data_IF_229824290059
#
_entry.id   IF_229824290059
#
_cell.length_a   1.000
_cell.length_b   1.000
_cell.length_c   1.000
_cell.angle_alpha   90.00
_cell.angle_beta   90.00
_cell.angle_gamma   90.00
#
_symmetry.space_group_name_H-M   'P 1'
#
loop_
_entity.id
_entity.type
_entity.pdbx_description
1 polymer ?
#
# COMPACT_ATOMS: atom_id res chain seq x y z
N UNK A 1 -23.30 13.34 6.12
CA UNK A 1 -23.21 12.25 5.52
C UNK A 1 -23.16 11.42 4.49
N UNK A 2 -21.99 11.25 3.66
CA UNK A 2 -22.08 10.14 2.41
C UNK A 2 -21.70 8.80 2.76
N UNK A 3 -22.30 7.92 2.17
CA UNK A 3 -22.28 6.70 2.32
C UNK A 3 -21.45 6.09 1.69
N UNK A 4 -19.95 6.09 1.94
CA UNK A 4 -18.73 5.33 0.79
C UNK A 4 -18.90 4.14 0.90
N UNK A 5 -19.85 3.48 -0.05
CA UNK A 5 -20.30 1.86 -0.36
C UNK A 5 -19.05 1.05 -0.33
N UNK A 6 -18.81 0.58 0.83
CA UNK A 6 -18.65 -0.88 0.98
C UNK A 6 -18.47 -1.97 0.06
N UNK A 7 -17.69 -1.41 -0.83
CA UNK A 7 -16.94 -2.67 -1.56
C UNK A 7 -15.50 -2.67 -1.85
N UNK A 8 -14.89 -1.46 -1.69
CA UNK A 8 -13.24 -1.42 -1.48
C UNK A 8 -12.47 -1.55 -0.36
N UNK A 9 -13.38 -1.76 1.02
CA UNK A 9 -12.90 -1.98 2.37
C UNK A 9 -13.03 -3.64 2.64
N UNK A 10 -13.93 -4.04 2.24
CA UNK A 10 -14.15 -5.56 2.45
C UNK A 10 -13.61 -6.31 1.60
N UNK A 11 -11.99 -6.06 0.79
CA UNK A 11 -10.94 -6.45 0.43
C UNK A 11 -9.87 -6.19 1.22
N UNK A 12 -9.84 -5.08 2.28
CA UNK A 12 -8.72 -4.89 3.02
C UNK A 12 -8.04 -5.23 4.04
N UNK A 13 -9.35 -6.22 4.89
CA UNK A 13 -8.92 -7.10 5.87
C UNK A 13 -8.20 -8.85 5.54
N UNK A 14 -8.61 -9.06 4.65
CA UNK A 14 -8.32 -10.23 4.30
C UNK A 14 -7.24 -10.95 3.85
N UNK A 15 -5.97 -9.92 4.36
CA UNK A 15 -4.15 -10.27 4.29
C UNK A 15 -4.10 -9.65 5.72
N UNK A 16 -4.25 -10.54 6.98
CA UNK A 16 -3.85 -10.06 8.12
C UNK A 16 -2.29 -10.57 8.87
N UNK A 17 -2.25 -11.76 8.47
CA UNK A 17 -1.13 -12.29 9.27
C UNK A 17 -0.03 -12.84 7.74
N UNK A 18 1.05 -13.63 8.65
CA UNK A 18 2.14 -14.15 7.55
C UNK A 18 1.65 -15.81 7.69
N UNK A 19 0.82 -15.86 8.34
CA UNK A 19 0.43 -17.47 8.13
C UNK A 19 -0.93 -17.18 6.74
N UNK A 20 -1.40 -16.14 6.72
CA UNK A 20 -2.22 -16.10 5.20
C UNK A 20 -1.71 -16.32 3.80
N UNK A 21 -0.55 -15.48 4.03
CA UNK A 21 0.67 -15.10 2.85
C UNK A 21 0.69 -16.55 2.00
N UNK A 22 1.44 -17.41 3.44
CA UNK A 22 2.07 -18.73 3.20
C UNK A 22 1.03 -19.69 2.32
N UNK A 23 -0.28 -19.51 2.47
CA UNK A 23 -1.49 -19.75 1.52
C UNK A 23 -1.78 -19.56 0.00
N UNK A 24 -1.27 -18.62 -0.39
CA UNK A 24 -1.53 -17.60 -1.29
C UNK A 24 -0.75 -18.40 -2.62
N UNK A 25 -1.45 -18.34 -3.81
CA UNK A 25 -0.77 -18.79 -5.25
C UNK A 25 0.54 -18.03 -5.40
N UNK A 26 1.51 -18.78 -6.22
CA UNK A 26 2.60 -18.00 -6.64
C UNK A 26 2.56 -16.82 -7.58
N UNK A 27 1.21 -16.82 -8.51
CA UNK A 27 0.64 -16.06 -8.61
C UNK A 27 0.26 -14.49 -7.57
N UNK A 28 -0.35 -14.97 -6.74
CA UNK A 28 -1.17 -14.04 -5.89
C UNK A 28 0.07 -13.34 -4.83
N UNK A 29 1.16 -14.34 -4.52
CA UNK A 29 2.54 -13.76 -3.72
C UNK A 29 3.27 -12.71 -4.96
N UNK A 30 3.38 -12.69 -6.15
CA UNK A 30 3.90 -12.36 -6.93
C UNK A 30 2.79 -10.81 -7.47
N UNK A 31 1.98 -10.32 -7.34
CA UNK A 31 1.11 -9.65 -7.43
C UNK A 31 1.35 -8.90 -6.18
N UNK A 32 0.81 -9.55 -4.95
CA UNK A 32 1.63 -8.68 -3.90
C UNK A 32 3.01 -8.60 -3.88
N UNK A 33 4.16 -8.43 -4.13
CA UNK A 33 5.10 -8.35 -3.63
C UNK A 33 5.56 -7.41 -5.12
N UNK A 34 4.32 -6.83 -6.39
CA UNK A 34 4.72 -6.06 -7.24
C UNK A 34 3.63 -4.92 -6.83
N UNK A 35 2.99 -4.96 -5.66
CA UNK A 35 2.09 -3.82 -5.17
C UNK A 35 3.06 -2.47 -5.47
N UNK A 36 1.79 -1.84 -5.88
CA UNK A 36 2.07 0.09 -6.34
C UNK A 36 0.66 0.48 -5.82
N UNK A 37 1.21 1.85 -5.14
CA UNK A 37 0.23 2.82 -4.73
C UNK A 37 -0.19 3.67 -5.97
N UNK A 38 -1.82 3.41 -6.29
CA UNK A 38 -2.01 4.17 -7.68
C UNK A 38 -1.75 5.34 -7.83
N UNK A 39 -1.30 5.55 -9.50
CA UNK A 39 -0.62 6.80 -9.97
C UNK A 39 -1.03 7.86 -9.47
N UNK A 40 -2.28 8.67 -9.61
CA UNK A 40 -2.85 9.44 -9.30
C UNK A 40 -2.89 10.13 -7.82
N UNK A 41 -2.92 8.74 -6.67
CA UNK A 41 -2.72 8.86 -5.23
C UNK A 41 -1.48 9.24 -4.92
N UNK A 42 -0.30 8.25 -5.73
CA UNK A 42 0.75 9.12 -5.73
C UNK A 42 1.54 10.25 -6.01
N UNK A 43 0.58 10.75 -7.17
CA UNK A 43 1.36 11.91 -7.79
C UNK A 43 0.78 12.70 -6.39
N UNK A 44 -1.01 12.98 -6.37
CA UNK A 44 -1.14 13.70 -5.16
C UNK A 44 -0.98 13.75 -3.69
N UNK A 45 -0.40 12.42 -3.34
CA UNK A 45 0.53 12.62 -2.20
C UNK A 45 1.96 13.20 -2.33
N UNK A 46 2.51 13.55 -3.30
CA UNK A 46 3.79 14.59 -3.43
C UNK A 46 3.48 15.78 -4.02
N UNK A 47 2.27 16.33 -4.22
CA UNK A 47 1.96 17.16 -4.16
C UNK A 47 1.77 17.63 -2.83
N UNK A 48 1.03 17.66 -2.18
CA UNK A 48 0.46 17.42 -0.55
C UNK A 48 2.30 17.36 0.34
N UNK A 49 2.88 16.53 0.45
CA UNK A 49 4.31 16.77 0.49
C UNK A 49 5.11 18.02 0.34
N UNK A 50 5.00 18.28 -1.15
CA UNK A 50 5.84 19.59 -1.86
C UNK A 50 4.85 20.55 -0.83
N UNK A 51 4.04 21.35 -1.24
CA UNK A 51 3.04 21.82 -0.54
C UNK A 51 3.45 22.27 0.94
N UNK A 52 3.17 21.44 1.43
CA UNK A 52 3.41 21.29 3.18
C UNK A 52 5.20 21.54 3.63
N UNK A 53 5.74 21.16 2.49
CA UNK A 53 6.76 21.78 3.16
C UNK A 53 7.37 23.41 2.49
N UNK A 54 6.20 23.71 1.72
CA UNK A 54 6.73 25.43 1.35
C UNK A 54 6.13 26.19 2.04
N UNK A 55 4.65 25.68 2.27
CA UNK A 55 3.66 26.47 2.67
C UNK A 55 2.82 25.73 3.64
N UNK A 56 2.37 26.04 3.86
CA UNK A 56 1.15 25.98 5.12
C UNK A 56 -0.06 24.61 4.38
N UNK A 57 -0.46 23.43 5.00
CA UNK A 57 -1.82 22.74 4.03
C UNK A 57 -2.92 23.56 4.81
N UNK A 58 -4.07 23.41 4.56
CA UNK A 58 -5.49 23.25 4.97
C UNK A 58 -5.68 22.21 6.06
N UNK A 59 -6.87 22.30 6.20
CA UNK A 59 -7.46 21.15 7.31
C UNK A 59 -7.69 20.11 6.41
N UNK A 60 -8.25 20.40 5.22
CA UNK A 60 -8.59 19.28 4.42
C UNK A 60 -7.34 18.47 3.61
N UNK A 61 -6.76 18.97 3.49
CA UNK A 61 -5.40 18.79 2.89
C UNK A 61 -4.80 17.94 3.95
N UNK A 62 -4.23 18.45 5.10
CA UNK A 62 -3.72 17.46 6.02
C UNK A 62 -4.43 16.20 6.03
N UNK A 63 -5.95 16.16 6.79
CA UNK A 63 -6.51 15.12 6.55
C UNK A 63 -6.22 13.92 5.23
N UNK A 64 -6.40 14.65 4.20
CA UNK A 64 -6.12 14.01 2.75
C UNK A 64 -4.69 13.27 2.57
N UNK A 65 -3.46 14.37 2.74
CA UNK A 65 -2.27 13.46 3.23
C UNK A 65 -2.05 12.39 4.27
N UNK A 66 -2.32 12.80 5.01
CA UNK A 66 -2.74 11.13 6.43
C UNK A 66 -3.47 9.86 5.84
N UNK A 67 -4.84 10.75 5.19
CA UNK A 67 -5.53 9.05 4.74
C UNK A 67 -4.13 8.65 2.93
N UNK A 68 -3.65 9.58 2.77
CA UNK A 68 -2.82 8.71 1.22
C UNK A 68 -1.68 8.81 2.06
N UNK A 69 -0.90 9.05 2.77
CA UNK A 69 0.02 8.39 3.43
C UNK A 69 -0.03 6.86 4.35
N UNK A 70 -1.30 6.74 5.16
CA UNK A 70 -1.89 5.64 5.21
C UNK A 70 -1.67 4.34 4.31
N UNK A 71 -2.50 4.55 3.17
CA UNK A 71 -2.37 4.31 2.05
C UNK A 71 -1.23 3.24 1.46
N UNK A 72 -0.56 4.16 1.56
CA UNK A 72 1.29 4.02 0.96
C UNK A 72 1.83 2.76 2.12
N UNK A 73 1.90 3.29 3.16
CA UNK A 73 2.43 2.65 4.02
C UNK A 73 1.91 1.10 4.37
N UNK A 74 0.48 1.10 4.69
CA UNK A 74 0.33 -0.48 4.43
C UNK A 74 0.07 -1.57 3.11
N UNK A 75 0.60 -0.53 1.96
CA UNK A 75 0.78 -1.00 0.65
C UNK A 75 2.25 -1.70 0.87
N UNK A 76 3.08 -0.32 1.18
CA UNK A 76 4.30 -1.04 1.41
C UNK A 76 4.61 -2.35 2.37
N UNK A 77 4.12 -2.38 3.69
CA UNK A 77 4.09 -3.42 4.53
C UNK A 77 3.40 -4.54 3.61
N UNK A 78 2.66 -4.77 3.35
CA UNK A 78 1.92 -5.70 1.84
C UNK A 78 3.22 -6.37 1.19
N UNK A 79 3.69 -5.29 0.49
CA UNK A 79 4.81 -5.56 -0.91
C UNK A 79 6.00 -6.11 0.43
N UNK A 80 6.35 -5.77 0.94
CA UNK A 80 7.74 -6.27 1.52
C UNK A 80 7.43 -7.63 2.08
N UNK A 81 6.25 -8.04 2.68
CA UNK A 81 5.39 -9.48 2.91
C UNK A 81 5.68 -10.42 2.01
N UNK A 82 4.88 -10.29 0.75
CA UNK A 82 4.94 -10.68 -0.64
C UNK A 82 6.56 -10.72 -1.47
N UNK A 83 7.41 -9.57 -1.07
CA UNK A 83 8.38 -10.22 -1.82
C UNK A 83 9.13 -10.67 -0.59
N UNK A 84 9.48 -11.18 0.87
CA UNK A 84 9.88 -12.03 1.47
C UNK A 84 9.38 -13.10 1.23
N UNK A 85 8.06 -13.63 1.25
CA UNK A 85 7.27 -14.92 0.46
C UNK A 85 7.84 -15.77 -0.75
N UNK A 86 7.96 -14.21 -1.70
CA UNK A 86 8.31 -14.77 -3.38
C UNK A 86 9.89 -15.22 -2.93
N UNK A 87 11.14 -14.75 -2.34
CA UNK A 87 12.06 -15.14 -1.72
C UNK A 87 12.17 -16.21 -1.28
N UNK A 88 11.12 -16.43 -0.09
CA UNK A 88 11.55 -18.14 0.12
C UNK A 88 10.87 -18.95 -0.19
N UNK A 89 10.11 -18.78 -1.20
CA UNK A 89 9.86 -19.67 -2.49
C UNK A 89 10.84 -19.95 -3.65
N UNK A 90 11.63 -18.50 -3.47
CA UNK A 90 12.85 -18.92 -4.99
C UNK A 90 11.73 -18.19 -6.31
N UNK A 91 10.75 -17.56 -6.06
CA UNK A 91 10.03 -17.21 -7.11
C UNK A 91 10.84 -15.96 -7.58
N UNK A 92 11.33 -15.09 -6.66
CA UNK A 92 12.52 -13.92 -6.47
C UNK A 92 13.75 -13.96 -6.62
N UNK A 93 14.93 -12.99 -6.51
CA UNK A 93 15.74 -12.71 -6.05
C UNK A 93 16.07 -12.15 -5.08
N UNK A 94 16.99 -12.07 -3.37
CA UNK A 94 16.70 -11.17 -2.56
C UNK A 94 17.12 -10.00 -3.05
N UNK A 95 16.41 -8.65 -2.71
CA UNK A 95 17.15 -7.32 -2.90
C UNK A 95 17.88 -7.47 -2.18
N UNK A 96 19.46 -6.82 -2.73
CA UNK A 96 20.35 -6.55 -2.21
C UNK A 96 20.17 -4.92 -1.12
N UNK A 97 21.18 -4.93 -0.15
CA UNK A 97 21.12 -3.74 0.46
C UNK A 97 21.72 -2.67 -0.16
#
# INVERSE_FOLDING_TARGET
MVLLSDRSFNNLSKINTNSEISQLSNEEVIELANLKMEALQNQRLGELQTKGKNTALTESERYEMLILMSIYQIGQLRKSSGLAEAVRRELRTPLLP
#
